data_IF_851429944440
#
_entry.id   IF_851429944440
#
_cell.length_a   1.000
_cell.length_b   1.000
_cell.length_c   1.000
_cell.angle_alpha   90.00
_cell.angle_beta   90.00
_cell.angle_gamma   90.00
#
_symmetry.space_group_name_H-M   'P 1'
#
loop_
_entity.id
_entity.type
_entity.pdbx_description
1 polymer ?
#
# COMPACT_ATOMS: atom_id res chain seq x y z
N UNK A 1 -32.97 59.18 -64.82
CA UNK A 1 -32.49 57.97 -65.67
C UNK A 1 -32.75 56.67 -65.34
N UNK A 2 -33.30 55.83 -65.71
CA UNK A 2 -33.31 54.24 -65.09
C UNK A 2 -32.32 53.32 -65.70
N UNK A 3 -31.88 52.29 -65.28
CA UNK A 3 -30.82 51.21 -65.33
C UNK A 3 -29.89 50.95 -64.60
N UNK A 4 -30.28 50.06 -63.84
CA UNK A 4 -29.92 48.29 -63.78
C UNK A 4 -28.75 48.29 -63.31
N UNK A 5 -28.39 47.20 -63.01
CA UNK A 5 -28.68 45.78 -62.45
C UNK A 5 -27.71 45.54 -61.30
N UNK A 6 -28.25 44.58 -59.94
CA UNK A 6 -27.23 43.31 -59.69
C UNK A 6 -25.70 43.29 -58.98
N UNK A 7 -25.52 43.32 -57.73
CA UNK A 7 -25.00 42.14 -56.97
C UNK A 7 -23.48 41.75 -57.65
N UNK A 8 -22.49 41.72 -56.79
CA UNK A 8 -21.50 41.06 -56.22
C UNK A 8 -21.18 41.10 -54.52
N UNK A 9 -21.57 40.45 -53.98
CA UNK A 9 -21.31 40.11 -52.65
C UNK A 9 -20.11 40.37 -52.68
N UNK A 10 -19.31 41.63 -51.21
CA UNK A 10 -18.18 41.31 -51.23
C UNK A 10 -17.94 41.67 -49.57
N UNK A 11 -18.76 40.49 -48.83
CA UNK A 11 -19.02 41.03 -47.17
C UNK A 11 -17.28 40.72 -46.66
N UNK A 12 -16.77 41.40 -46.14
CA UNK A 12 -16.11 41.35 -45.33
C UNK A 12 -16.37 40.14 -44.09
N UNK A 13 -14.69 39.43 -44.39
CA UNK A 13 -14.32 38.10 -43.62
C UNK A 13 -14.01 38.95 -42.72
N UNK A 14 -14.91 39.15 -41.79
CA UNK A 14 -14.72 39.45 -40.18
C UNK A 14 -14.54 37.56 -39.70
N UNK A 15 -13.69 37.89 -39.03
CA UNK A 15 -12.96 36.53 -37.75
C UNK A 15 -13.86 36.43 -37.20
N UNK A 16 -14.84 34.78 -37.01
CA UNK A 16 -15.27 34.40 -36.22
C UNK A 16 -15.41 32.83 -36.62
N UNK A 17 -13.98 31.98 -36.84
CA UNK A 17 -14.02 30.90 -36.96
C UNK A 17 -12.55 30.20 -36.53
N UNK A 18 -13.07 30.51 -34.83
CA UNK A 18 -12.64 29.01 -33.82
C UNK A 18 -13.20 28.57 -32.94
N UNK A 19 -14.13 27.58 -33.34
CA UNK A 19 -14.94 27.01 -33.03
C UNK A 19 -13.77 25.67 -31.95
N UNK A 20 -12.84 26.76 -31.31
CA UNK A 20 -12.24 25.67 -30.41
C UNK A 20 -13.00 25.08 -29.08
N UNK A 21 -13.91 23.73 -29.13
CA UNK A 21 -14.16 23.10 -28.29
C UNK A 21 -13.14 23.58 -27.07
N UNK A 22 -13.78 24.19 -25.75
CA UNK A 22 -13.40 24.19 -25.02
C UNK A 22 -13.81 22.31 -24.11
N UNK A 23 -13.60 21.35 -24.81
CA UNK A 23 -13.90 20.54 -23.58
C UNK A 23 -13.08 20.46 -22.77
N UNK A 24 -13.19 19.95 -21.72
CA UNK A 24 -12.18 19.57 -20.04
C UNK A 24 -11.82 20.83 -19.72
N UNK A 25 -11.66 21.53 -19.07
CA UNK A 25 -11.66 22.10 -17.43
C UNK A 25 -12.51 21.60 -16.47
N UNK A 26 -12.11 19.73 -15.95
CA UNK A 26 -12.26 19.51 -14.89
C UNK A 26 -12.36 20.41 -13.85
N UNK A 27 -14.02 20.82 -13.27
CA UNK A 27 -13.71 21.44 -12.23
C UNK A 27 -12.76 20.74 -11.14
N UNK A 28 -11.55 20.34 -11.00
CA UNK A 28 -10.94 20.50 -9.73
C UNK A 28 -10.68 21.12 -8.82
N UNK A 29 -11.73 20.80 -7.68
CA UNK A 29 -11.90 21.60 -6.66
C UNK A 29 -10.42 21.79 -5.93
N UNK A 30 -9.54 22.91 -5.62
CA UNK A 30 -8.41 22.82 -4.91
C UNK A 30 -8.85 22.20 -3.38
N UNK A 31 -8.58 20.85 -3.49
CA UNK A 31 -8.53 19.88 -2.43
C UNK A 31 -8.07 20.83 -1.07
N UNK A 32 -8.97 20.95 0.50
CA UNK A 32 -8.23 21.45 1.07
C UNK A 32 -6.75 21.21 1.61
N UNK A 33 -5.75 22.21 2.06
CA UNK A 33 -4.67 21.29 2.21
C UNK A 33 -4.40 21.58 3.78
N UNK A 34 -3.74 19.95 4.34
CA UNK A 34 -3.83 20.10 5.59
C UNK A 34 -3.20 20.92 6.11
N UNK A 35 -3.58 21.64 7.27
CA UNK A 35 -2.82 22.58 8.40
C UNK A 35 -3.04 21.90 9.81
N UNK A 36 -1.82 23.13 10.50
CA UNK A 36 -1.26 22.35 11.84
C UNK A 36 -2.43 22.04 12.87
N UNK A 37 -3.96 21.96 12.48
CA UNK A 37 -4.85 22.00 13.71
C UNK A 37 -5.01 20.06 13.29
N UNK A 38 -4.72 19.64 12.29
CA UNK A 38 -5.60 18.60 11.73
C UNK A 38 -4.15 17.59 12.37
N UNK A 39 -3.49 17.55 13.18
CA UNK A 39 -2.53 17.00 13.72
C UNK A 39 -2.31 16.48 15.16
N UNK A 40 -2.28 15.41 15.84
CA UNK A 40 -2.80 15.04 16.73
C UNK A 40 -1.91 14.38 17.65
N UNK A 41 -1.05 14.69 18.63
CA UNK A 41 -0.29 13.29 19.62
C UNK A 41 -1.03 12.23 19.87
N UNK A 42 -0.60 10.96 19.62
CA UNK A 42 -1.20 9.95 20.34
C UNK A 42 -0.55 8.96 20.71
N UNK A 43 -0.97 8.37 21.65
CA UNK A 43 0.04 7.12 22.39
C UNK A 43 0.30 5.91 21.15
N UNK A 44 0.76 5.40 20.83
CA UNK A 44 1.03 4.36 20.04
C UNK A 44 1.15 3.37 20.95
N UNK A 45 1.04 1.76 20.61
CA UNK A 45 1.29 0.77 20.53
C UNK A 45 2.93 0.65 20.52
N UNK A 46 4.23 0.20 21.54
CA UNK A 46 5.41 0.01 21.05
C UNK A 46 5.26 -0.90 19.87
N UNK A 47 6.21 -0.83 19.09
CA UNK A 47 5.85 -2.04 17.99
C UNK A 47 6.34 -3.42 17.91
N UNK A 48 6.36 -4.18 18.08
CA UNK A 48 6.58 -5.62 18.37
C UNK A 48 7.49 -5.95 16.83
N UNK A 49 8.91 -5.25 16.81
CA UNK A 49 9.88 -5.92 15.70
C UNK A 49 10.52 -6.96 16.85
N UNK A 50 10.11 -8.53 16.30
CA UNK A 50 11.06 -9.40 16.77
C UNK A 50 12.77 -8.97 16.30
N UNK A 51 13.54 -8.66 17.43
CA UNK A 51 14.73 -8.57 17.56
C UNK A 51 15.36 -9.74 16.54
N UNK A 52 15.39 -10.20 15.13
CA UNK A 52 15.89 -11.42 14.51
C UNK A 52 17.88 -11.16 14.83
N UNK A 53 17.96 -10.02 14.87
CA UNK A 53 19.66 -10.17 15.15
C UNK A 53 20.45 -9.88 16.78
N UNK A 54 19.43 -10.20 17.58
CA UNK A 54 20.04 -10.13 18.87
C UNK A 54 21.32 -11.13 18.95
N UNK A 55 20.86 -12.58 18.65
CA UNK A 55 22.01 -13.73 18.90
C UNK A 55 22.90 -13.76 17.80
N UNK A 56 22.58 -12.82 16.77
CA UNK A 56 23.67 -12.56 15.45
C UNK A 56 24.76 -11.57 15.53
N UNK A 57 25.95 -12.58 15.45
CA UNK A 57 27.54 -11.73 15.69
C UNK A 57 28.37 -11.96 14.75
N UNK A 58 28.15 -11.89 13.79
CA UNK A 58 29.35 -11.63 12.64
C UNK A 58 29.70 -10.72 11.74
N UNK A 59 31.51 -10.33 11.64
CA UNK A 59 31.74 -9.48 10.76
C UNK A 59 31.81 -9.86 9.42
N UNK A 60 31.60 -11.52 8.38
CA UNK A 60 31.56 -11.66 7.70
C UNK A 60 30.23 -11.69 7.18
N UNK A 61 29.81 -10.94 6.35
CA UNK A 61 27.95 -10.72 6.00
C UNK A 61 27.08 -11.61 5.48
N UNK A 62 28.16 -12.99 4.87
CA UNK A 62 27.38 -14.15 4.67
C UNK A 62 26.86 -14.23 5.78
N UNK A 63 27.75 -14.81 6.73
CA UNK A 63 27.02 -15.77 8.05
C UNK A 63 26.44 -14.68 9.03
N UNK A 64 26.49 -13.15 8.70
CA UNK A 64 25.62 -12.49 9.58
C UNK A 64 24.09 -12.90 8.89
N UNK A 65 23.56 -12.73 7.29
CA UNK A 65 22.45 -13.03 7.19
C UNK A 65 22.02 -14.41 7.05
N UNK A 66 22.92 -15.64 7.05
CA UNK A 66 22.78 -17.21 7.20
C UNK A 66 22.48 -16.70 8.72
N UNK A 67 22.89 -16.12 10.21
CA UNK A 67 22.15 -16.31 11.06
C UNK A 67 20.51 -15.85 10.97
N UNK A 68 20.51 -14.74 10.52
CA UNK A 68 19.51 -14.11 10.32
C UNK A 68 17.94 -14.40 9.98
N UNK A 69 18.22 -15.20 8.52
CA UNK A 69 17.59 -16.14 8.30
C UNK A 69 17.18 -17.64 9.41
N UNK A 70 18.03 -17.71 9.54
CA UNK A 70 17.51 -19.42 10.73
C UNK A 70 16.50 -18.44 11.44
N UNK A 71 17.30 -17.09 12.61
CA UNK A 71 16.14 -16.58 13.00
C UNK A 71 14.77 -16.05 12.78
N UNK A 72 15.07 -15.53 11.71
CA UNK A 72 13.09 -15.36 11.04
C UNK A 72 12.47 -16.82 10.78
N UNK A 73 13.55 -17.96 10.80
CA UNK A 73 12.64 -19.66 10.59
C UNK A 73 12.21 -20.04 11.61
N UNK A 74 13.02 -19.88 12.94
CA UNK A 74 12.85 -20.16 14.31
C UNK A 74 11.60 -19.42 15.02
N UNK A 75 11.48 -17.75 14.67
CA UNK A 75 10.55 -17.02 15.09
C UNK A 75 9.19 -17.20 14.38
N UNK A 76 9.19 -17.53 12.90
CA UNK A 76 7.93 -17.78 12.07
C UNK A 76 7.58 -19.03 12.89
N UNK A 77 8.31 -20.37 12.82
CA UNK A 77 7.99 -21.75 13.52
C UNK A 77 7.29 -21.95 14.83
N UNK A 78 7.64 -20.47 15.71
CA UNK A 78 7.23 -20.71 16.65
C UNK A 78 5.48 -19.95 16.82
N UNK A 79 5.55 -19.08 15.62
CA UNK A 79 4.49 -18.34 15.50
C UNK A 79 3.28 -19.12 15.29
N UNK A 80 3.88 -20.10 14.49
CA UNK A 80 2.84 -21.11 13.65
C UNK A 80 2.67 -21.68 14.55
N UNK A 81 2.89 -22.69 15.78
CA UNK A 81 3.20 -23.57 16.58
C UNK A 81 1.80 -22.70 17.92
N UNK A 82 2.12 -21.38 17.82
CA UNK A 82 1.48 -20.31 18.66
C UNK A 82 0.22 -20.13 18.18
N UNK A 83 -0.22 -20.51 17.09
CA UNK A 83 -1.39 -19.75 16.46
C UNK A 83 -1.96 -21.08 16.02
N UNK A 84 -1.77 -22.29 16.12
CA UNK A 84 -1.74 -24.04 16.12
C UNK A 84 -2.02 -23.65 14.03
N UNK A 85 -1.48 -23.62 13.52
CA UNK A 85 -1.32 -24.01 12.45
C UNK A 85 -0.60 -24.40 11.41
N UNK A 86 0.20 -25.26 12.33
CA UNK A 86 1.07 -26.30 11.99
C UNK A 86 0.58 -27.77 11.53
N UNK A 87 -0.57 -27.47 11.23
CA UNK A 87 -1.39 -28.30 10.89
C UNK A 87 -1.75 -28.08 8.81
N UNK A 88 -1.40 -26.34 8.91
CA UNK A 88 -1.23 -25.77 7.60
C UNK A 88 0.10 -25.43 6.87
N UNK A 89 0.80 -25.07 8.19
CA UNK A 89 2.08 -24.31 7.44
C UNK A 89 3.41 -24.83 8.14
N UNK A 90 3.97 -25.13 7.34
CA UNK A 90 5.72 -25.50 8.17
C UNK A 90 6.81 -24.35 7.64
N UNK A 91 7.45 -23.87 8.24
CA UNK A 91 8.27 -23.11 7.93
C UNK A 91 9.78 -24.23 7.94
N UNK A 92 10.72 -24.12 7.19
CA UNK A 92 11.73 -24.33 6.84
C UNK A 92 12.75 -23.04 6.28
N UNK A 93 14.31 -23.61 6.52
CA UNK A 93 15.05 -21.89 5.89
C UNK A 93 14.49 -22.18 4.19
N UNK A 94 14.71 -20.97 4.13
CA UNK A 94 14.07 -20.10 2.97
C UNK A 94 12.77 -20.33 2.02
N UNK A 95 12.10 -21.12 3.17
CA UNK A 95 10.68 -21.69 2.47
C UNK A 95 9.62 -22.06 3.37
N UNK A 96 8.59 -21.54 3.10
CA UNK A 96 7.19 -21.77 3.49
C UNK A 96 6.20 -22.44 2.72
N UNK A 97 5.80 -23.63 3.57
CA UNK A 97 5.05 -24.42 2.90
C UNK A 97 3.83 -24.48 3.17
N UNK A 98 2.46 -24.36 2.26
CA UNK A 98 1.38 -24.08 3.17
C UNK A 98 0.17 -25.25 2.58
N UNK A 99 0.11 -26.32 3.01
CA UNK A 99 -0.71 -27.84 3.13
C UNK A 99 -2.18 -27.45 3.11
N UNK A 100 -3.02 -27.55 2.24
CA UNK A 100 -4.16 -27.28 2.50
C UNK A 100 -5.13 -28.81 2.35
N UNK A 101 -5.69 -29.25 3.50
CA UNK A 101 -6.79 -30.16 3.01
C UNK A 101 -7.26 -30.29 1.84
N UNK A 102 -7.34 -31.13 1.17
CA UNK A 102 -8.37 -31.57 -0.15
C UNK A 102 -7.75 -30.54 -1.60
N UNK A 103 -6.36 -29.55 -1.14
CA UNK A 103 -5.66 -29.22 -2.40
C UNK A 103 -4.74 -30.11 -2.99
N UNK A 104 -4.41 -30.45 -4.26
CA UNK A 104 -3.44 -31.65 -5.05
C UNK A 104 -2.32 -31.26 -4.33
N UNK A 105 -2.03 -30.23 -4.46
CA UNK A 105 -0.67 -29.73 -4.23
C UNK A 105 -0.33 -28.54 -3.06
N UNK A 106 0.70 -28.30 -2.08
CA UNK A 106 0.88 -27.40 -1.66
C UNK A 106 1.63 -26.46 -1.84
N UNK A 107 1.47 -25.28 -1.54
CA UNK A 107 1.71 -24.18 -1.72
C UNK A 107 2.80 -23.74 -1.47
N UNK A 108 3.92 -23.52 -2.13
CA UNK A 108 5.25 -23.23 -2.09
C UNK A 108 5.72 -21.97 -2.31
N UNK A 109 5.88 -21.12 -0.57
CA UNK A 109 6.78 -19.67 -0.69
C UNK A 109 8.18 -19.86 -0.66
N UNK A 110 8.94 -19.78 -1.80
CA UNK A 110 10.26 -19.70 -1.66
C UNK A 110 11.32 -18.78 -1.43
N UNK A 111 11.75 -18.43 -0.41
CA UNK A 111 12.80 -17.15 -0.01
C UNK A 111 13.72 -16.60 -1.06
N UNK A 112 13.49 -15.74 -2.29
CA UNK A 112 13.80 -15.75 -3.34
C UNK A 112 14.92 -14.95 -3.07
N UNK A 113 16.28 -14.83 -4.21
CA UNK A 113 17.21 -13.48 -3.60
C UNK A 113 16.46 -12.93 -4.76
N UNK A 114 16.54 -11.28 -4.29
CA UNK A 114 16.57 -10.21 -5.39
C UNK A 114 17.92 -10.36 -5.91
N UNK A 115 16.91 -10.47 -7.55
CA UNK A 115 18.53 -10.13 -8.68
C UNK A 115 19.23 -8.72 -8.09
N UNK A 116 20.14 -8.60 -7.86
CA UNK A 116 21.19 -7.33 -7.60
C UNK A 116 22.04 -7.55 -8.84
N UNK A 117 22.87 -6.50 -8.69
CA UNK A 117 23.63 -6.59 -10.39
C UNK A 117 25.21 -7.68 -10.04
N UNK A 118 25.12 -8.45 -8.75
CA UNK A 118 26.14 -9.00 -8.50
C UNK A 118 25.50 -10.53 -8.13
N UNK A 119 24.38 -10.79 -8.06
CA UNK A 119 23.31 -12.08 -7.84
C UNK A 119 23.44 -12.35 -6.84
N UNK A 120 23.84 -11.98 -5.73
CA UNK A 120 23.86 -12.37 -4.37
C UNK A 120 23.21 -11.55 -3.21
N UNK A 121 22.18 -10.83 -4.02
CA UNK A 121 21.07 -9.94 -3.25
C UNK A 121 20.33 -10.21 -2.27
N UNK A 122 19.69 -8.97 -1.54
CA UNK A 122 18.93 -9.79 -0.43
C UNK A 122 17.75 -10.68 -0.69
N UNK A 123 17.32 -11.37 0.49
CA UNK A 123 16.21 -12.02 0.11
C UNK A 123 15.19 -11.71 0.96
N UNK A 124 14.19 -12.38 -0.54
CA UNK A 124 12.13 -11.70 0.15
C UNK A 124 12.50 -13.27 0.81
N UNK A 125 12.13 -12.34 2.34
CA UNK A 125 11.87 -13.37 3.04
C UNK A 125 9.79 -13.07 3.54
N UNK A 126 9.17 -14.66 3.15
CA UNK A 126 7.50 -14.68 3.82
C UNK A 126 7.59 -15.08 4.99
N UNK A 127 6.96 -13.94 5.91
CA UNK A 127 6.90 -14.18 7.44
C UNK A 127 5.20 -14.30 7.56
N UNK A 128 4.87 -14.97 8.89
CA UNK A 128 3.73 -14.82 8.82
C UNK A 128 3.39 -13.24 9.99
N UNK A 129 2.48 -12.67 9.19
CA UNK A 129 1.76 -11.57 9.85
C UNK A 129 0.83 -11.74 11.01
N UNK A 130 -0.07 -11.67 10.29
CA UNK A 130 -1.55 -12.42 10.91
C UNK A 130 -2.28 -13.01 10.79
N UNK A 131 -3.08 -13.91 11.19
CA UNK A 131 -4.35 -15.07 11.00
C UNK A 131 -5.64 -14.79 11.35
N UNK A 132 -6.49 -14.57 10.47
CA UNK A 132 -7.97 -14.69 10.50
C UNK A 132 -8.26 -15.72 10.80
N UNK A 133 -8.92 -16.32 11.98
CA UNK A 133 -9.38 -17.85 12.36
C UNK A 133 -10.91 -17.56 12.15
N UNK A 134 -11.51 -16.58 12.09
CA UNK A 134 -13.21 -16.75 11.20
C UNK A 134 -13.25 -17.20 10.17
N UNK A 135 -12.33 -16.42 9.14
CA UNK A 135 -12.15 -17.00 7.72
C UNK A 135 -11.24 -17.72 7.29
N UNK A 136 -10.40 -18.60 8.05
CA UNK A 136 -9.19 -19.33 7.90
C UNK A 136 -8.51 -18.80 6.72
N UNK A 137 -7.88 -17.18 7.13
CA UNK A 137 -6.98 -16.70 6.07
C UNK A 137 -5.79 -16.12 7.14
N UNK A 138 -4.72 -16.60 6.28
CA UNK A 138 -3.42 -16.52 6.75
C UNK A 138 -2.75 -15.08 5.35
N UNK A 139 -2.36 -14.51 6.52
CA UNK A 139 -1.52 -12.76 5.70
C UNK A 139 -0.15 -13.13 6.31
N UNK A 140 1.06 -13.18 4.97
CA UNK A 140 2.25 -13.07 5.07
C UNK A 140 2.37 -11.64 5.09
N UNK A 141 3.12 -10.88 5.22
CA UNK A 141 4.40 -9.95 5.22
C UNK A 141 5.31 -10.42 3.96
N UNK A 142 5.11 -10.43 3.07
CA UNK A 142 7.28 -10.65 2.19
C UNK A 142 7.58 -9.20 2.51
N UNK A 143 9.06 -9.43 2.74
CA UNK A 143 10.17 -8.34 2.88
C UNK A 143 11.55 -8.31 2.04
N UNK A 144 11.78 -7.07 1.67
CA UNK A 144 12.73 -7.45 1.31
C UNK A 144 12.81 -6.27 1.42
N UNK A 145 14.22 -5.66 1.08
CA UNK A 145 15.21 -3.84 1.51
C UNK A 145 14.19 -2.81 0.50
N UNK A 146 13.86 -2.18 1.03
CA UNK A 146 13.01 -1.13 0.73
C UNK A 146 11.43 -1.55 -0.23
N UNK A 147 11.18 -2.94 -0.24
CA UNK A 147 10.06 -3.54 -0.63
C UNK A 147 9.06 -4.37 0.54
N UNK A 148 7.77 -4.10 0.50
CA UNK A 148 6.85 -5.11 1.27
C UNK A 148 5.70 -5.42 0.78
N UNK A 149 5.46 -6.47 0.44
CA UNK A 149 4.24 -6.71 0.27
C UNK A 149 3.50 -7.55 1.23
N UNK A 150 1.96 -7.87 0.83
CA UNK A 150 1.10 -8.90 1.54
C UNK A 150 0.58 -9.42 0.67
N UNK A 151 0.78 -10.82 1.72
CA UNK A 151 0.40 -11.85 1.02
C UNK A 151 -1.03 -12.31 1.52
N UNK A 152 -2.27 -12.62 0.67
CA UNK A 152 -3.10 -13.36 1.21
C UNK A 152 -3.22 -14.88 1.04
N UNK A 153 -3.41 -15.77 1.47
CA UNK A 153 -3.61 -17.12 1.58
C UNK A 153 -5.20 -17.35 2.47
N UNK A 154 -6.36 -18.15 1.50
CA UNK A 154 -7.31 -18.54 1.39
C UNK A 154 -7.42 -19.76 2.41
N UNK A 155 -6.38 -20.31 4.00
CA UNK A 155 -6.66 -21.69 4.05
C UNK A 155 -7.94 -22.54 3.62
N UNK A 156 -9.07 -22.28 3.06
CA UNK A 156 -10.04 -23.34 2.96
C UNK A 156 -10.17 -23.34 1.74
N UNK A 157 -9.81 -22.72 0.65
CA UNK A 157 -10.15 -22.76 -0.99
C UNK A 157 -8.51 -22.95 -1.46
N UNK A 158 -7.31 -22.68 -0.53
CA UNK A 158 -5.75 -22.53 -1.34
C UNK A 158 -5.81 -21.24 -2.55
N UNK A 159 -6.80 -20.45 -2.61
CA UNK A 159 -6.40 -19.25 -3.30
C UNK A 159 -5.57 -18.42 -2.24
N UNK A 160 -4.29 -18.22 -3.45
CA UNK A 160 -3.66 -16.72 -2.69
C UNK A 160 -3.73 -15.46 -3.90
N UNK A 161 -3.50 -14.34 -3.17
CA UNK A 161 -3.45 -13.19 -3.78
C UNK A 161 -2.02 -12.22 -3.06
N UNK A 162 -1.42 -11.39 -3.96
CA UNK A 162 -0.13 -11.24 -3.54
C UNK A 162 -0.70 -9.62 -4.02
N UNK A 163 -0.37 -8.70 -2.82
CA UNK A 163 -0.67 -7.16 -3.05
C UNK A 163 0.50 -6.16 -2.74
N UNK A 164 0.62 -5.50 -3.91
CA UNK A 164 2.19 -4.50 -3.67
C UNK A 164 1.67 -3.63 -1.94
N UNK A 165 2.65 -3.60 -1.40
CA UNK A 165 2.66 -2.69 -0.52
C UNK A 165 1.75 -3.60 0.74
N UNK A 166 2.09 -2.91 2.09
CA UNK A 166 1.83 -3.69 4.04
C UNK A 166 0.62 -2.86 4.23
N UNK A 167 -0.01 -3.63 5.67
CA UNK A 167 -1.14 -3.25 6.25
C UNK A 167 -2.86 -3.59 4.83
N UNK A 168 -2.79 -4.51 4.83
CA UNK A 168 -3.82 -5.10 3.98
C UNK A 168 -4.75 -4.91 4.99
N UNK A 169 -6.09 -4.18 4.53
CA UNK A 169 -7.58 -3.99 5.33
C UNK A 169 -8.35 -4.45 4.08
N UNK A 170 -9.49 -4.76 3.81
CA UNK A 170 -10.69 -5.34 3.69
C UNK A 170 -12.08 -4.59 3.29
N UNK A 171 -12.49 -3.89 2.25
CA UNK A 171 -13.85 -3.00 2.73
C UNK A 171 -15.32 -4.65 3.33
N UNK A 172 -16.32 -3.61 3.85
CA UNK A 172 -17.19 -4.77 4.38
C UNK A 172 -17.71 -5.47 3.10
N UNK A 173 -17.92 -5.23 2.20
CA UNK A 173 -18.62 -5.98 1.24
C UNK A 173 -17.16 -7.14 0.17
N UNK A 174 -16.09 -6.46 0.87
CA UNK A 174 -14.92 -7.07 0.33
C UNK A 174 -14.82 -6.69 -1.25
N UNK A 175 -15.22 -5.77 -1.56
CA UNK A 175 -14.94 -5.30 -3.35
C UNK A 175 -14.04 -4.34 -3.27
N UNK A 176 -13.61 -4.04 -2.72
CA UNK A 176 -12.03 -2.93 -2.41
C UNK A 176 -11.14 -3.92 -1.05
N UNK A 177 -9.79 -3.70 -1.63
CA UNK A 177 -8.86 -4.07 -0.78
C UNK A 177 -7.97 -2.84 -0.38
N UNK A 178 -7.09 -2.62 0.38
CA UNK A 178 -6.42 -1.37 0.51
C UNK A 178 -5.05 -1.81 1.40
N UNK A 179 -3.75 -1.00 0.87
CA UNK A 179 -2.61 -0.96 1.46
C UNK A 179 -1.49 -0.19 1.51
N UNK A 180 -0.67 0.28 2.15
CA UNK A 180 0.27 0.86 1.96
C UNK A 180 1.65 0.57 1.77
N UNK A 181 2.08 1.29 0.78
CA UNK A 181 3.66 1.24 0.05
C UNK A 181 4.39 2.18 0.59
N UNK A 182 5.77 1.71 1.23
CA UNK A 182 6.52 3.04 1.83
C UNK A 182 7.26 2.74 1.02
N UNK A 183 7.94 3.31 0.01
CA UNK A 183 9.30 2.84 -0.70
C UNK A 183 10.45 3.77 0.09
N UNK A 184 9.95 5.12 0.04
CA UNK A 184 11.07 5.95 0.76
C UNK A 184 10.46 6.97 2.13
N UNK A 185 11.64 7.38 3.00
CA UNK A 185 10.51 8.28 3.38
C UNK A 185 9.82 9.92 2.90
N UNK A 186 8.37 9.98 3.11
CA UNK A 186 7.75 10.99 1.93
C UNK A 186 7.53 10.47 1.00
N UNK A 187 7.71 9.01 0.76
CA UNK A 187 7.09 8.47 -0.65
C UNK A 187 6.00 7.20 0.08
N UNK A 188 5.06 7.54 0.95
CA UNK A 188 3.95 6.96 1.26
C UNK A 188 2.52 6.44 0.12
N UNK A 189 2.46 5.69 0.19
CA UNK A 189 1.69 5.96 -1.23
C UNK A 189 0.63 4.48 -0.89
N UNK A 190 -0.82 5.27 -0.60
CA UNK A 190 -1.67 4.19 -0.57
C UNK A 190 -2.34 3.61 -1.86
N UNK A 191 -2.55 2.42 -2.21
CA UNK A 191 -3.06 1.41 -3.13
C UNK A 191 -4.71 0.91 -2.86
N UNK A 192 -5.72 1.59 -3.79
CA UNK A 192 -6.43 0.81 -3.53
C UNK A 192 -6.79 -0.24 -4.90
N UNK A 193 -7.38 -1.13 -4.32
CA UNK A 193 -7.62 -2.55 -5.07
C UNK A 193 -9.11 -3.09 -5.31
N UNK A 194 -9.33 -3.14 -6.32
CA UNK A 194 -10.81 -3.93 -6.74
C UNK A 194 -11.25 -5.13 -7.31
N UNK A 195 -11.86 -6.05 -6.31
CA UNK A 195 -12.18 -7.37 -7.16
C UNK A 195 -12.69 -7.01 -8.39
N UNK A 196 -12.39 -8.22 -9.03
CA UNK A 196 -12.85 -8.50 -10.64
C UNK A 196 -13.66 -9.25 -10.31
N UNK A 197 -14.32 -9.65 -11.76
CA UNK A 197 -15.64 -10.40 -12.26
C UNK A 197 -15.10 -12.01 -11.73
N UNK A 198 -13.69 -12.27 -11.71
CA UNK A 198 -13.49 -13.67 -11.63
C UNK A 198 -12.96 -14.02 -10.18
N UNK A 199 -12.91 -12.48 -9.01
CA UNK A 199 -12.56 -12.74 -7.67
C UNK A 199 -11.31 -12.02 -7.61
N UNK A 200 -10.69 -12.06 -8.15
CA UNK A 200 -9.00 -11.64 -7.72
C UNK A 200 -8.49 -9.70 -7.78
N UNK A 201 -7.99 -9.47 -7.07
CA UNK A 201 -7.73 -7.95 -6.95
C UNK A 201 -7.08 -7.62 -7.42
N UNK A 202 -7.40 -6.44 -8.40
CA UNK A 202 -6.47 -6.29 -9.36
C UNK A 202 -6.36 -4.69 -8.99
N UNK A 203 -5.12 -3.80 -9.30
CA UNK A 203 -5.03 -2.50 -8.96
C UNK A 203 -5.50 -1.55 -9.83
N UNK A 204 -6.56 -0.92 -9.23
CA UNK A 204 -7.39 0.29 -9.88
C UNK A 204 -6.38 1.67 -10.35
N UNK A 205 -6.08 1.48 -11.11
CA UNK A 205 -4.99 2.08 -12.43
C UNK A 205 -5.46 3.78 -12.19
N UNK A 206 -6.65 4.30 -12.56
CA UNK A 206 -6.75 5.51 -12.38
C UNK A 206 -6.19 6.66 -11.19
N UNK A 207 -5.62 6.03 -10.44
CA UNK A 207 -6.08 6.53 -9.15
C UNK A 207 -4.41 6.55 -8.33
N UNK A 208 -3.88 7.20 -9.01
CA UNK A 208 -2.51 7.71 -8.53
C UNK A 208 -2.91 9.26 -8.20
N UNK A 209 -2.47 9.98 -7.11
CA UNK A 209 -1.92 11.11 -7.15
C UNK A 209 -0.94 11.47 -6.14
N UNK A 210 0.22 10.76 -6.49
CA UNK A 210 1.32 10.95 -5.85
C UNK A 210 2.07 12.07 -5.59
N UNK A 211 1.44 13.40 -6.37
CA UNK A 211 1.69 14.57 -6.32
C UNK A 211 1.17 15.87 -5.19
N UNK A 212 -0.19 15.07 -5.14
CA UNK A 212 -0.92 15.42 -3.76
C UNK A 212 -0.33 15.20 -2.62
N UNK A 213 -0.18 14.01 -2.00
CA UNK A 213 0.77 13.29 -0.90
C UNK A 213 1.60 14.20 -0.61
N UNK A 214 2.31 14.32 -1.53
CA UNK A 214 4.08 14.93 -1.34
C UNK A 214 4.32 15.96 -1.42
N UNK A 215 2.94 16.69 -1.37
CA UNK A 215 2.76 18.59 -0.94
C UNK A 215 2.39 18.80 0.52
N UNK A 216 1.63 17.63 0.87
CA UNK A 216 1.78 17.61 2.70
C UNK A 216 2.83 17.43 3.57
N UNK A 217 3.79 16.51 3.28
CA UNK A 217 5.08 16.65 4.08
C UNK A 217 5.95 17.62 3.93
N UNK A 218 5.82 18.53 2.78
CA UNK A 218 6.70 18.98 2.69
C UNK A 218 7.15 20.34 3.71
N UNK A 219 5.75 21.07 4.37
CA UNK A 219 6.50 21.80 5.62
C UNK A 219 7.05 21.42 6.42
N UNK A 220 7.38 19.72 6.81
CA UNK A 220 8.84 19.68 7.76
C UNK A 220 9.77 19.48 6.71
N UNK A 221 10.73 20.72 6.31
CA UNK A 221 11.95 20.97 5.74
C UNK A 221 12.99 19.97 6.89
N UNK A 222 12.62 18.98 7.42
CA UNK A 222 13.63 17.72 8.08
C UNK A 222 14.90 17.16 7.14
N UNK A 223 15.68 18.27 6.39
CA UNK A 223 16.63 17.72 5.20
C UNK A 223 17.68 16.77 6.47
N UNK A 224 17.49 16.50 7.83
CA UNK A 224 18.31 15.84 8.56
C UNK A 224 17.62 14.46 9.20
N UNK A 225 16.36 14.25 8.98
CA UNK A 225 16.19 13.29 10.20
C UNK A 225 14.25 12.67 8.56
N UNK A 226 14.93 11.54 7.68
CA UNK A 226 14.32 10.89 7.07
C UNK A 226 12.99 10.14 8.00
N UNK A 227 11.97 11.01 8.59
CA UNK A 227 10.76 10.18 9.34
C UNK A 227 9.87 9.57 8.58
N UNK A 228 10.20 8.23 8.31
CA UNK A 228 9.40 7.31 7.77
C UNK A 228 7.89 7.21 8.57
N UNK A 229 7.12 6.86 8.37
CA UNK A 229 5.97 6.69 8.97
C UNK A 229 6.37 5.51 9.95
N UNK A 230 5.91 5.40 11.53
CA UNK A 230 6.55 4.61 12.25
C UNK A 230 5.30 3.32 12.19
N UNK A 231 4.33 3.44 11.82
CA UNK A 231 3.18 2.74 11.68
C UNK A 231 2.12 3.17 10.96
N UNK A 232 1.52 2.38 10.42
CA UNK A 232 -0.21 3.23 9.34
C UNK A 232 -1.34 1.87 9.84
N UNK A 233 -2.85 3.01 9.79
CA UNK A 233 -3.88 2.25 9.88
C UNK A 233 -4.86 2.91 9.04
N UNK A 234 -5.25 1.38 8.69
CA UNK A 234 -6.20 1.77 7.60
C UNK A 234 -7.75 1.06 8.30
N UNK A 235 -8.63 2.07 8.25
CA UNK A 235 -10.02 1.89 8.24
C UNK A 235 -10.79 2.16 7.79
N UNK A 236 -11.92 1.12 7.10
CA UNK A 236 -12.84 1.27 6.02
C UNK A 236 -14.08 1.84 6.94
N UNK A 237 -14.74 3.20 6.40
CA UNK A 237 -15.94 3.52 7.26
C UNK A 237 -16.96 3.14 6.39
N UNK A 238 -16.69 3.13 4.94
CA UNK A 238 -18.00 2.50 4.01
C UNK A 238 -17.17 1.64 2.99
N UNK A 239 -17.75 1.36 2.31
CA UNK A 239 -17.04 0.94 0.66
C UNK A 239 -16.63 1.72 0.24
N UNK A 240 -17.20 3.08 0.03
CA UNK A 240 -16.98 4.98 -0.73
C UNK A 240 -15.69 5.39 0.17
N UNK A 241 -15.50 4.62 1.35
CA UNK A 241 -14.74 5.69 2.38
C UNK A 241 -13.67 5.24 3.11
N UNK A 242 -12.58 5.22 2.95
CA UNK A 242 -11.23 4.60 3.67
C UNK A 242 -10.63 5.86 4.67
N UNK A 243 -10.43 5.82 5.83
CA UNK A 243 -9.54 6.33 6.91
C UNK A 243 -8.04 5.77 6.53
N UNK A 244 -7.19 6.28 6.59
CA UNK A 244 -5.61 6.54 6.49
C UNK A 244 -5.22 7.27 7.97
N UNK A 245 -4.25 6.40 8.83
CA UNK A 245 -3.73 7.34 9.80
C UNK A 245 -2.62 6.79 9.45
N UNK A 246 -1.38 7.86 9.29
CA UNK A 246 -0.07 7.67 9.83
C UNK A 246 0.37 8.77 11.04
N UNK A 247 1.48 7.31 11.83
CA UNK A 247 2.07 7.86 12.69
C UNK A 247 3.28 8.18 12.70
N UNK A 248 4.04 9.15 12.86
CA UNK A 248 5.18 9.40 12.91
C UNK A 248 6.10 9.65 14.18
N UNK A 249 6.90 9.15 14.69
CA UNK A 249 7.61 9.35 16.20
C UNK A 249 8.79 9.98 16.00
N UNK A 250 8.88 10.95 17.53
CA UNK A 250 10.14 11.70 16.81
C UNK A 250 11.61 10.93 17.17
N UNK A 251 11.24 10.08 18.11
CA UNK A 251 12.43 8.63 17.81
C UNK A 251 12.02 7.21 17.48
N UNK A 252 12.86 6.20 17.76
CA UNK A 252 12.62 4.50 17.05
C UNK A 252 11.76 3.75 18.85
N UNK A 253 12.47 4.91 19.67
CA UNK A 253 12.11 3.91 21.49
C UNK A 253 10.49 5.00 21.84
N UNK A 254 10.11 5.92 20.89
CA UNK A 254 8.97 6.78 21.69
C UNK A 254 7.67 5.98 21.25
N UNK A 255 6.88 6.26 22.65
CA UNK A 255 5.82 5.83 22.68
C UNK A 255 4.29 6.66 22.27
N UNK A 256 4.66 8.02 22.22
CA UNK A 256 4.21 9.16 21.60
C UNK A 256 4.47 9.19 20.01
N UNK A 257 3.60 9.26 19.16
CA UNK A 257 3.51 9.62 17.81
C UNK A 257 2.53 10.48 17.07
N UNK A 258 2.69 11.46 16.11
CA UNK A 258 2.34 12.67 15.86
C UNK A 258 1.54 11.47 14.93
N UNK A 259 0.01 11.90 14.58
CA UNK A 259 -0.72 10.97 13.49
C UNK A 259 -1.34 12.23 12.55
N UNK A 260 -0.99 11.96 11.40
CA UNK A 260 -1.56 12.61 10.09
C UNK A 260 -2.80 11.63 9.31
N UNK A 261 -4.31 12.35 9.36
CA UNK A 261 -4.99 11.24 9.05
C UNK A 261 -5.83 12.09 7.39
N UNK A 262 -6.25 10.70 6.70
CA UNK A 262 -6.26 11.38 5.69
C UNK A 262 -7.93 10.16 5.50
N UNK A 263 -9.20 10.73 4.52
CA UNK A 263 -10.28 10.32 3.78
C UNK A 263 -9.78 10.16 2.53
N UNK A 264 -9.77 8.98 2.41
CA UNK A 264 -9.73 8.68 0.43
C UNK A 264 -11.33 8.47 0.81
N UNK A 265 -11.99 9.28 -0.42
CA UNK A 265 -13.65 8.84 -0.63
C UNK A 265 -13.81 8.67 -1.89
N UNK A 266 -14.94 8.15 -2.35
CA UNK A 266 -15.73 7.84 -3.86
C UNK A 266 -17.05 9.23 -3.80
N UNK A 267 -17.51 9.74 -4.67
CA UNK A 267 -18.54 10.61 -4.40
C UNK A 267 -19.61 9.38 -5.27
N UNK A 268 -19.52 8.75 -5.95
CA UNK A 268 -20.08 7.83 -6.85
C UNK A 268 -19.62 7.01 -7.38
N UNK A 269 -20.20 5.83 -7.51
CA UNK A 269 -19.76 4.45 -7.91
C UNK A 269 -18.61 4.39 -8.80
N UNK A 270 -18.59 5.72 -10.04
CA UNK A 270 -17.94 5.40 -11.34
C UNK A 270 -16.89 6.19 -11.53
N UNK A 271 -16.41 7.20 -9.84
CA UNK A 271 -15.78 7.70 -9.97
C UNK A 271 -14.46 7.70 -9.02
N UNK A 272 -13.47 8.58 -9.63
CA UNK A 272 -12.06 8.62 -9.04
C UNK A 272 -11.94 8.78 -7.49
N UNK A 273 -11.11 7.95 -6.51
CA UNK A 273 -11.08 7.93 -5.11
C UNK A 273 -10.48 9.64 -5.09
N UNK A 274 -10.87 10.24 -4.23
CA UNK A 274 -10.53 11.81 -3.82
C UNK A 274 -9.84 11.66 -2.30
N UNK A 275 -8.56 11.88 -2.17
CA UNK A 275 -7.76 12.30 -0.65
C UNK A 275 -8.24 13.38 -0.26
N UNK A 276 -8.89 13.43 0.44
CA UNK A 276 -9.38 15.08 1.39
C UNK A 276 -8.57 14.71 2.88
N UNK A 277 -7.97 15.62 3.17
CA UNK A 277 -7.90 15.80 5.06
C UNK A 277 -8.73 15.87 5.51
N UNK A 278 -8.62 15.54 6.80
CA UNK A 278 -9.76 15.28 7.36
C UNK A 278 -9.24 16.90 8.83
N UNK A 279 -10.04 17.53 9.08
CA UNK A 279 -9.82 18.54 10.14
C UNK A 279 -10.34 17.85 11.66
#
# INVERSE_FOLDING_TARGET
>A
MQIAQTVVELIRVCMVSTLFLVLSVSAQANLPKATMDDYVWEVIEVPIYPNLGETCNSKNELKYRDCLDQSAMIYNQNLIEKLQLSKYVSRQLNQTTITIPNHEAPIILTDKPVQDEDGDGLRYVYLINRYDEDKNWLYLSGQVYETNNTVLVDLNTGVIQEFEGSHLTLSPDMTYAATVKVEFPGEEDVLIWKKDKHGNYQYDQSNIDYDKFRQHFKFYNSREDNLRPHSVKLEWVTDDSLLVDFYFNMNEHDIIAYRVRFNYVRTEPASDWQMIPIK
#
